data_IF_599670067943
#
_entry.id   IF_599670067943
#
_cell.length_a   1.000
_cell.length_b   1.000
_cell.length_c   1.000
_cell.angle_alpha   90.00
_cell.angle_beta   90.00
_cell.angle_gamma   90.00
#
_symmetry.space_group_name_H-M   'P 1'
#
loop_
_entity.id
_entity.type
_entity.pdbx_description
1 polymer ?
#
# COMPACT_ATOMS: atom_id res chain seq x y z
N UNK A 1 15.92 -17.73 -13.94
CA UNK A 1 16.38 -16.28 -14.18
C UNK A 1 16.40 -16.00 -12.68
N UNK A 2 17.23 -15.39 -12.01
CA UNK A 2 17.83 -15.27 -10.30
C UNK A 2 17.19 -13.69 -10.72
N UNK A 3 16.76 -13.43 -9.67
CA UNK A 3 16.65 -11.69 -9.28
C UNK A 3 17.47 -11.07 -8.43
N UNK A 4 18.07 -10.16 -8.74
CA UNK A 4 18.73 -9.02 -7.98
C UNK A 4 18.14 -7.46 -7.66
N UNK A 5 19.08 -6.95 -6.36
CA UNK A 5 18.68 -5.74 -6.18
C UNK A 5 18.86 -4.65 -7.50
N UNK A 6 17.88 -3.76 -7.38
CA UNK A 6 17.22 -2.80 -8.56
C UNK A 6 16.29 -3.47 -9.68
N UNK A 7 16.30 -4.87 -10.09
CA UNK A 7 15.05 -5.44 -10.80
C UNK A 7 14.12 -4.93 -10.11
N UNK A 8 12.85 -4.73 -11.40
CA UNK A 8 12.09 -4.22 -11.47
C UNK A 8 10.88 -5.76 -11.62
N UNK A 9 9.90 -5.83 -10.53
CA UNK A 9 9.22 -7.08 -11.14
C UNK A 9 7.75 -7.23 -10.94
N UNK A 10 7.13 -8.29 -11.09
CA UNK A 10 5.71 -8.82 -10.62
C UNK A 10 5.62 -9.79 -9.58
N UNK A 11 5.21 -9.30 -8.21
CA UNK A 11 5.23 -10.07 -6.81
C UNK A 11 4.03 -10.28 -6.39
N UNK A 12 3.13 -11.79 -6.79
CA UNK A 12 2.36 -11.57 -5.81
C UNK A 12 2.31 -12.39 -4.70
N UNK A 13 1.75 -11.84 -3.40
CA UNK A 13 2.29 -12.46 -1.67
C UNK A 13 0.83 -12.25 -1.22
N UNK A 14 1.04 -13.17 -0.01
CA UNK A 14 0.22 -13.13 1.15
C UNK A 14 0.86 -13.80 2.18
N UNK A 15 0.83 -12.55 2.59
CA UNK A 15 0.96 -12.14 4.43
C UNK A 15 0.33 -12.56 5.39
N UNK A 16 0.76 -13.53 6.32
CA UNK A 16 0.09 -14.36 7.94
C UNK A 16 0.48 -13.69 8.94
N UNK A 17 0.02 -13.70 9.94
CA UNK A 17 0.48 -13.51 11.53
C UNK A 17 0.16 -14.79 12.30
N UNK A 18 0.49 -15.25 13.03
CA UNK A 18 -0.07 -16.34 13.75
C UNK A 18 -1.04 -17.30 13.21
N UNK A 19 -0.75 -17.64 11.81
CA UNK A 19 -1.92 -18.70 10.97
C UNK A 19 -2.78 -17.61 10.15
N UNK A 20 -2.92 -16.09 10.57
CA UNK A 20 -4.03 -15.51 9.98
C UNK A 20 -3.97 -14.44 8.57
N UNK A 21 -4.25 -14.48 7.89
CA UNK A 21 -3.74 -13.64 6.84
C UNK A 21 -4.40 -12.44 6.75
N UNK A 22 -3.47 -11.65 6.70
CA UNK A 22 -3.89 -10.21 7.50
C UNK A 22 -3.73 -8.81 5.94
N UNK A 23 -2.51 -9.66 4.77
CA UNK A 23 -2.99 -8.94 3.82
C UNK A 23 -2.56 -9.76 2.72
N UNK A 24 -2.91 -9.50 1.36
CA UNK A 24 -2.41 -10.59 0.17
C UNK A 24 -2.78 -9.71 -1.05
N UNK A 25 -2.32 -10.20 -2.13
CA UNK A 25 -2.83 -9.58 -3.60
C UNK A 25 -3.44 -10.96 -4.41
N UNK A 26 -3.67 -11.72 -3.70
CA UNK A 26 -4.14 -12.80 -3.89
C UNK A 26 -5.58 -12.67 -3.79
N UNK A 27 -6.87 -12.81 -5.20
CA UNK A 27 -7.78 -12.40 -4.52
C UNK A 27 -8.95 -13.64 -3.84
N UNK A 28 -8.21 -15.04 -3.87
CA UNK A 28 -8.81 -16.79 -3.66
C UNK A 28 -8.46 -16.36 -1.66
N UNK A 29 -7.58 -16.22 -1.57
CA UNK A 29 -6.74 -16.21 -0.62
C UNK A 29 -7.71 -15.26 0.38
N UNK A 30 -7.16 -13.43 -0.29
CA UNK A 30 -8.07 -12.96 0.47
C UNK A 30 -9.95 -12.99 0.53
N UNK A 31 -10.57 -14.17 0.05
CA UNK A 31 -12.12 -13.94 0.26
C UNK A 31 -12.28 -15.78 1.26
N UNK A 32 -11.10 -16.16 1.60
CA UNK A 32 -10.60 -17.53 1.93
C UNK A 32 -11.10 -17.07 3.59
N UNK A 33 -10.04 -15.73 3.84
CA UNK A 33 -9.51 -15.05 5.10
C UNK A 33 -10.83 -13.83 5.41
N UNK A 34 -12.07 -14.02 4.16
CA UNK A 34 -12.71 -12.82 4.92
C UNK A 34 -12.45 -11.07 4.69
N UNK A 35 -11.08 -10.98 4.45
CA UNK A 35 -10.45 -9.64 3.81
C UNK A 35 -10.30 -9.38 2.63
N UNK A 36 -11.02 -9.88 2.21
CA UNK A 36 -11.79 -8.80 0.65
C UNK A 36 -12.29 -7.59 0.55
N UNK A 37 -11.55 -6.95 -0.20
CA UNK A 37 -12.06 -5.50 -0.59
C UNK A 37 -12.57 -4.93 -2.29
N UNK A 38 -13.53 -4.83 -1.89
CA UNK A 38 -14.00 -4.64 -2.96
C UNK A 38 -13.45 -3.34 -4.50
N UNK A 39 -12.63 -2.46 -3.47
CA UNK A 39 -11.93 -1.56 -4.03
C UNK A 39 -10.57 -1.84 -4.18
N UNK A 40 -10.17 -2.81 -4.15
CA UNK A 40 -8.70 -3.40 -4.17
C UNK A 40 -8.77 -4.90 -5.71
N UNK A 41 -7.88 -4.10 -6.78
CA UNK A 41 -7.41 -4.98 -7.52
C UNK A 41 -6.25 -5.84 -7.06
N UNK A 42 -6.65 -7.24 -6.89
CA UNK A 42 -6.27 -8.16 -6.75
C UNK A 42 -5.44 -8.89 -7.51
N UNK A 43 -4.49 -8.79 -7.98
CA UNK A 43 -3.29 -8.40 -8.63
C UNK A 43 -1.82 -8.69 -8.25
N UNK A 44 -0.86 -8.66 -9.30
CA UNK A 44 0.64 -8.77 -8.88
C UNK A 44 0.94 -7.20 -8.67
N UNK A 45 2.07 -6.99 -7.37
CA UNK A 45 1.95 -5.41 -7.05
C UNK A 45 3.54 -5.37 -8.39
N UNK A 46 4.05 -4.30 -8.73
CA UNK A 46 5.17 -4.39 -9.54
C UNK A 46 6.32 -3.16 -8.18
N UNK A 47 7.40 -3.99 -7.94
CA UNK A 47 8.34 -3.51 -6.89
C UNK A 47 9.52 -3.72 -7.59
N UNK A 48 10.24 -2.69 -6.85
CA UNK A 48 11.57 -2.28 -7.42
C UNK A 48 12.29 -3.02 -6.06
N UNK A 49 12.83 -4.39 -6.25
CA UNK A 49 13.95 -4.96 -5.09
C UNK A 49 14.94 -4.14 -4.69
N UNK A 50 14.63 -4.18 -3.34
CA UNK A 50 16.00 -3.20 -2.44
C UNK A 50 15.60 -1.97 -2.55
N UNK A 51 14.10 -1.11 -2.63
CA UNK A 51 13.61 -0.57 -2.52
C UNK A 51 12.55 0.29 -1.26
N UNK A 52 12.31 -0.75 -0.94
CA UNK A 52 11.10 -1.03 0.77
C UNK A 52 10.50 -0.60 -0.05
N UNK A 53 9.53 -0.72 -1.15
CA UNK A 53 8.36 -1.10 -1.89
C UNK A 53 7.09 -2.10 -0.97
N UNK A 54 7.52 -2.84 -0.57
CA UNK A 54 7.00 -3.95 0.64
C UNK A 54 8.28 -3.62 1.90
N UNK A 55 7.12 -4.38 2.89
CA UNK A 55 8.16 -4.23 4.33
C UNK A 55 9.59 -4.67 4.30
N UNK A 56 10.51 -4.48 4.53
CA UNK A 56 11.97 -4.51 5.04
C UNK A 56 12.40 -6.04 4.55
N UNK A 57 11.65 -7.04 6.02
CA UNK A 57 11.94 -8.30 5.82
C UNK A 57 11.94 -9.25 4.17
N UNK A 58 10.48 -8.75 3.86
CA UNK A 58 9.95 -9.38 2.59
C UNK A 58 10.77 -9.01 1.38
N UNK A 59 11.39 -7.61 1.44
CA UNK A 59 12.19 -6.98 0.53
C UNK A 59 13.94 -7.57 -0.02
N UNK A 60 14.19 -8.05 1.38
CA UNK A 60 15.21 -8.47 1.27
C UNK A 60 15.30 -10.37 0.76
N UNK A 61 13.97 -10.77 1.18
CA UNK A 61 13.74 -12.27 0.67
C UNK A 61 13.47 -12.30 -0.88
N UNK A 62 13.46 -11.18 -1.32
CA UNK A 62 13.13 -11.55 -3.33
C UNK A 62 14.19 -11.69 -3.45
N UNK A 63 15.70 -11.10 -2.75
CA UNK A 63 17.31 -11.08 -3.77
C UNK A 63 17.64 -12.87 -3.57
N UNK A 64 18.19 -13.21 -5.28
CA UNK A 64 18.39 -14.33 -5.10
C UNK A 64 17.18 -15.62 -5.46
N UNK A 65 15.82 -15.08 -5.58
CA UNK A 65 14.81 -15.89 -5.93
C UNK A 65 14.76 -15.82 -7.42
N UNK A 66 13.67 -17.16 -7.83
CA UNK A 66 13.90 -17.70 -9.35
C UNK A 66 12.50 -17.01 -9.27
N UNK A 67 12.34 -16.54 -10.51
CA UNK A 67 10.68 -16.30 -11.39
C UNK A 67 10.34 -17.53 -11.46
N UNK A 68 8.72 -17.79 -11.20
CA UNK A 68 7.95 -18.56 -11.43
C UNK A 68 7.83 -19.71 -10.31
N UNK A 69 8.73 -19.97 -9.02
CA UNK A 69 8.64 -20.39 -7.97
C UNK A 69 7.40 -19.60 -6.63
N UNK A 70 7.25 -20.34 -6.06
CA UNK A 70 6.40 -20.29 -4.56
C UNK A 70 7.60 -20.21 -3.65
N UNK A 71 7.89 -19.04 -2.92
CA UNK A 71 8.54 -19.03 -1.45
C UNK A 71 7.95 -18.66 -0.28
N UNK A 72 8.88 -19.22 1.07
CA UNK A 72 7.94 -19.07 1.75
C UNK A 72 8.91 -18.36 3.21
N UNK A 73 9.00 -17.07 3.58
CA UNK A 73 9.74 -16.31 4.57
C UNK A 73 9.23 -16.08 5.92
N UNK A 74 9.64 -16.43 6.84
CA UNK A 74 9.67 -15.45 8.63
C UNK A 74 10.23 -14.45 8.20
N UNK A 75 9.52 -13.30 8.73
CA UNK A 75 9.81 -12.16 9.07
C UNK A 75 10.34 -11.51 10.48
N UNK A 76 11.16 -11.20 10.97
CA UNK A 76 10.97 -10.86 12.10
C UNK A 76 10.32 -9.77 12.18
N UNK A 77 10.40 -9.20 13.86
CA UNK A 77 9.36 -8.11 14.30
C UNK A 77 10.02 -6.54 13.63
N UNK A 78 11.41 -6.78 13.70
CA UNK A 78 12.13 -5.42 12.99
C UNK A 78 12.24 -5.48 11.74
N UNK A 79 11.97 -6.46 11.07
CA UNK A 79 11.69 -6.44 9.46
C UNK A 79 10.48 -6.15 9.33
N UNK A 80 9.66 -6.19 9.64
CA UNK A 80 7.98 -5.94 9.46
C UNK A 80 7.68 -4.87 10.13
N UNK A 81 6.90 -4.56 11.06
CA UNK A 81 5.96 -3.76 11.43
C UNK A 81 6.71 -2.90 12.59
N UNK A 82 7.72 -3.15 12.86
CA UNK A 82 8.45 -2.87 14.22
C UNK A 82 8.51 -3.65 15.37
N UNK A 83 9.08 -3.54 16.68
CA UNK A 83 9.41 -3.97 17.52
C UNK A 83 7.99 -3.21 18.52
N UNK A 84 7.58 -3.90 19.43
CA UNK A 84 6.69 -3.48 20.25
C UNK A 84 7.23 -2.46 21.30
N UNK A 85 6.58 -0.78 21.12
CA UNK A 85 7.56 -0.11 21.89
C UNK A 85 6.54 0.30 23.51
N UNK A 86 7.14 -0.13 24.74
CA UNK A 86 6.81 0.74 25.61
C UNK A 86 6.57 1.98 26.09
N UNK A 87 6.93 2.57 25.21
CA UNK A 87 7.08 4.41 25.36
C UNK A 87 5.43 4.73 24.39
N UNK A 88 5.38 3.89 24.02
CA UNK A 88 3.99 4.08 22.53
C UNK A 88 2.84 3.26 23.84
N UNK A 89 3.10 2.96 25.17
CA UNK A 89 2.10 2.67 25.47
C UNK A 89 1.49 3.64 26.77
N UNK A 90 0.57 4.05 26.63
CA UNK A 90 0.19 5.59 27.25
C UNK A 90 -0.92 5.16 28.32
N UNK A 91 -0.55 5.65 29.86
CA UNK A 91 -1.93 6.22 30.66
C UNK A 91 -3.09 6.79 30.55
N UNK A 92 -4.12 7.44 29.95
CA UNK A 92 -4.93 8.28 29.97
C UNK A 92 -6.00 8.33 30.67
N UNK A 93 -6.14 9.56 31.22
CA UNK A 93 -7.32 9.43 32.52
C UNK A 93 -9.08 9.63 32.11
N UNK A 94 -9.93 8.62 32.52
CA UNK A 94 -11.03 8.18 31.88
C UNK A 94 -12.00 9.28 31.44
N UNK A 95 -11.66 9.91 31.97
CA UNK A 95 -12.45 11.37 31.90
C UNK A 95 -11.91 12.00 30.50
N UNK A 96 -11.45 12.05 29.71
CA UNK A 96 -10.51 12.23 28.36
C UNK A 96 -11.83 11.29 27.31
N UNK A 97 -12.10 10.64 27.72
CA UNK A 97 -12.72 9.75 26.74
C UNK A 97 -14.04 10.05 26.61
N UNK A 98 -14.61 9.94 25.64
CA UNK A 98 -15.98 10.43 25.05
C UNK A 98 -17.18 9.78 25.76
N UNK A 99 -16.87 8.27 25.96
CA UNK A 99 -17.41 7.19 26.55
C UNK A 99 -16.49 6.45 27.21
N UNK A 100 -17.16 5.72 28.22
CA UNK A 100 -16.47 4.88 29.40
C UNK A 100 -16.03 3.90 28.76
N UNK A 101 -14.22 4.18 28.72
CA UNK A 101 -13.64 3.35 28.07
C UNK A 101 -13.60 1.81 28.85
N UNK A 102 -13.14 1.00 27.26
CA UNK A 102 -12.93 -0.61 27.67
C UNK A 102 -12.30 -1.07 26.85
N UNK A 103 -11.96 -2.44 27.80
CA UNK A 103 -10.98 -3.11 27.23
C UNK A 103 -11.24 -3.66 25.36
N UNK A 104 -9.80 -3.48 24.34
CA UNK A 104 -10.00 -3.38 23.38
C UNK A 104 -10.95 -2.65 22.39
N UNK A 105 -11.31 -1.67 23.14
CA UNK A 105 -11.94 0.01 22.70
C UNK A 105 -10.85 0.57 21.80
N UNK A 106 -10.98 0.38 20.60
CA UNK A 106 -10.16 1.71 19.40
C UNK A 106 -10.14 3.24 19.77
N UNK A 107 -9.40 3.70 19.82
CA UNK A 107 -9.47 5.06 20.13
C UNK A 107 -8.47 6.16 18.78
N UNK A 108 -8.51 7.04 18.28
CA UNK A 108 -8.00 7.86 17.67
C UNK A 108 -7.67 9.30 18.55
N UNK A 109 -6.50 9.59 18.39
CA UNK A 109 -5.92 10.78 19.04
C UNK A 109 -5.36 11.48 18.54
N UNK A 110 -5.26 12.42 17.97
CA UNK A 110 -4.94 13.31 16.94
C UNK A 110 -4.60 12.01 15.38
N UNK A 111 -3.11 11.88 14.76
CA UNK A 111 -3.68 11.79 14.18
C UNK A 111 -2.65 9.85 14.40
N UNK A 112 -3.01 9.31 16.11
CA UNK A 112 -2.48 8.52 16.34
C UNK A 112 -3.65 7.62 16.72
N UNK A 113 -3.76 6.44 16.10
CA UNK A 113 -4.50 5.13 16.49
C UNK A 113 -4.02 4.13 17.31
N UNK A 114 -4.86 4.31 18.74
CA UNK A 114 -4.37 3.09 19.96
C UNK A 114 -5.67 1.95 20.29
N UNK A 115 -5.50 1.00 20.87
CA UNK A 115 -6.47 0.45 21.65
C UNK A 115 -6.57 0.23 23.23
N UNK A 116 -7.10 0.32 23.77
CA UNK A 116 -7.15 0.75 25.39
C UNK A 116 -7.14 -1.28 25.70
N UNK A 117 -6.03 -1.47 25.79
CA UNK A 117 -5.30 -2.50 26.73
C UNK A 117 -5.73 -2.87 28.18
N UNK A 118 -6.04 -1.57 29.24
CA UNK A 118 -6.20 -2.86 30.24
C UNK A 118 -7.25 -0.99 30.50
N UNK A 119 -8.15 -1.01 32.17
CA UNK A 119 -8.44 -0.19 32.36
C UNK A 119 -9.04 -0.36 33.99
N UNK A 120 -8.11 0.67 34.68
CA UNK A 120 -7.79 0.71 35.82
C UNK A 120 -8.55 2.04 37.20
N UNK A 121 -9.99 1.76 36.92
CA UNK A 121 -10.37 2.68 37.82
C UNK A 121 -10.61 4.36 36.97
N UNK A 122 -9.80 5.10 37.12
CA UNK A 122 -10.02 6.42 36.85
C UNK A 122 -8.90 6.41 35.85
N UNK A 123 -7.86 5.02 35.21
CA UNK A 123 -7.07 5.51 34.14
C UNK A 123 -7.27 4.44 33.31
N UNK A 124 -7.42 4.63 31.69
CA UNK A 124 -7.32 3.40 31.17
C UNK A 124 -5.63 3.23 30.56
N UNK A 125 -5.13 2.18 29.78
CA UNK A 125 -3.95 1.99 29.68
C UNK A 125 -4.15 1.96 28.05
N UNK A 126 -3.79 2.61 26.98
CA UNK A 126 -3.66 2.54 25.91
C UNK A 126 -2.64 2.28 24.71
N UNK A 127 -2.55 1.38 24.03
CA UNK A 127 -1.52 1.18 23.75
C UNK A 127 -1.40 1.45 21.78
N UNK A 128 -0.53 2.41 21.96
CA UNK A 128 -0.79 3.39 20.26
C UNK A 128 0.61 2.40 19.00
N UNK A 129 0.89 1.13 19.61
CA UNK A 129 1.79 1.05 18.33
C UNK A 129 1.31 0.17 17.42
N UNK A 130 1.71 0.15 16.20
CA UNK A 130 1.07 -0.69 15.36
C UNK A 130 0.47 -2.12 15.44
N UNK A 131 -0.75 -2.49 14.91
CA UNK A 131 -1.67 -3.57 15.15
C UNK A 131 -0.72 -4.68 15.01
N UNK A 132 0.60 -4.98 14.46
CA UNK A 132 1.46 -6.06 13.88
C UNK A 132 2.44 -5.71 14.60
N UNK A 133 2.87 -4.68 15.40
CA UNK A 133 3.86 -4.31 16.21
C UNK A 133 4.80 -5.68 17.33
N UNK A 134 5.80 -6.04 17.13
CA UNK A 134 6.42 -7.10 17.97
C UNK A 134 6.21 -8.56 17.60
N UNK A 135 4.79 -8.67 16.67
CA UNK A 135 4.79 -9.82 15.84
C UNK A 135 5.72 -10.49 14.67
N UNK A 136 6.05 -11.47 14.67
CA UNK A 136 6.91 -12.37 13.32
C UNK A 136 5.45 -12.48 12.49
N UNK A 137 5.97 -12.71 11.41
CA UNK A 137 5.33 -12.53 9.99
C UNK A 137 5.78 -13.74 9.39
N UNK A 138 4.85 -13.97 8.72
CA UNK A 138 5.20 -15.31 7.29
C UNK A 138 4.55 -14.87 6.19
N UNK A 139 5.42 -14.98 5.13
CA UNK A 139 5.03 -14.26 3.84
C UNK A 139 5.36 -15.60 2.92
N UNK A 140 4.09 -15.94 2.28
CA UNK A 140 4.62 -16.89 0.89
C UNK A 140 4.41 -15.81 -0.17
N UNK A 141 5.27 -15.87 -1.25
CA UNK A 141 5.17 -14.96 -2.17
C UNK A 141 5.65 -15.87 -3.64
N UNK A 142 5.29 -15.10 -4.94
CA UNK A 142 5.89 -15.75 -6.04
C UNK A 142 6.21 -14.51 -6.81
N UNK A 143 7.12 -14.65 -7.88
CA UNK A 143 7.81 -13.30 -8.57
C UNK A 143 7.42 -14.20 -9.80
N UNK A 144 6.19 -13.27 -10.23
CA UNK A 144 5.90 -13.42 -11.88
C UNK A 144 6.30 -13.46 -12.92
N UNK A 145 7.36 -12.10 -12.77
CA UNK A 145 8.44 -11.90 -14.02
C UNK A 145 8.47 -10.72 -13.88
N UNK A 146 9.81 -10.04 -14.62
CA UNK A 146 10.39 -8.91 -14.84
C UNK A 146 9.42 -7.57 -15.39
N UNK A 147 9.31 -6.83 -15.07
CA UNK A 147 8.46 -5.49 -15.97
C UNK A 147 9.81 -4.61 -16.37
N UNK A 148 9.94 -4.84 -18.41
CA UNK A 148 10.76 -3.86 -18.43
C UNK A 148 9.82 -3.28 -19.21
N UNK A 149 8.52 -3.00 -19.75
CA UNK A 149 8.48 -1.69 -20.22
C UNK A 149 8.08 -0.56 -19.24
N UNK A 150 8.23 0.57 -19.85
CA UNK A 150 8.48 2.04 -19.19
C UNK A 150 7.21 1.85 -18.24
N UNK A 151 5.93 2.17 -19.87
CA UNK A 151 4.44 2.35 -19.32
C UNK A 151 4.18 1.32 -18.03
N UNK A 152 4.55 -0.12 -17.83
CA UNK A 152 4.46 -0.87 -16.97
C UNK A 152 4.54 -0.65 -15.59
N UNK A 153 6.57 -0.12 -15.56
CA UNK A 153 6.84 0.24 -14.24
C UNK A 153 6.08 1.35 -13.54
N UNK A 154 6.20 2.42 -14.70
CA UNK A 154 5.40 3.33 -14.21
C UNK A 154 3.97 3.40 -13.17
N UNK A 155 3.31 2.52 -14.15
CA UNK A 155 1.76 2.16 -14.03
C UNK A 155 1.73 1.51 -12.37
N UNK A 156 2.92 0.67 -12.57
CA UNK A 156 3.37 -0.24 -11.01
C UNK A 156 3.74 0.67 -9.78
N UNK A 157 4.25 1.60 -10.27
CA UNK A 157 4.46 3.08 -8.85
C UNK A 157 3.53 3.63 -8.88
N UNK A 158 2.15 4.02 -10.04
CA UNK A 158 1.63 4.95 -9.60
C UNK A 158 0.43 3.72 -9.17
N UNK A 159 0.35 2.86 -8.87
CA UNK A 159 -0.78 1.82 -8.04
C UNK A 159 -0.45 1.72 -6.78
N UNK A 160 1.22 1.15 -6.83
CA UNK A 160 1.57 1.32 -5.56
C UNK A 160 1.25 2.03 -4.25
N UNK A 161 1.36 3.37 -4.76
CA UNK A 161 1.27 4.68 -4.00
C UNK A 161 0.04 5.49 -4.06
N UNK A 162 -0.73 5.16 -4.86
CA UNK A 162 -2.25 5.85 -4.90
C UNK A 162 -2.89 4.69 -4.83
N UNK A 163 -2.81 4.26 -4.95
CA UNK A 163 -3.98 2.75 -5.50
C UNK A 163 -5.04 3.26 -6.70
N UNK A 164 -4.57 3.88 -7.71
CA UNK A 164 -4.97 3.99 -8.94
C UNK A 164 -4.11 3.58 -9.99
N UNK A 165 -5.07 3.00 -10.94
CA UNK A 165 -4.51 3.18 -12.39
C UNK A 165 -5.30 4.28 -13.60
N UNK A 166 -3.88 4.71 -14.04
CA UNK A 166 -4.58 5.69 -14.98
C UNK A 166 -3.58 5.20 -16.43
N UNK A 167 -3.77 6.85 -17.51
CA UNK A 167 -4.17 6.09 -18.71
C UNK A 167 -2.37 6.30 -19.11
N UNK A 168 -1.85 5.87 -19.74
CA UNK A 168 -0.73 6.48 -20.12
C UNK A 168 0.20 5.80 -21.35
N UNK A 169 1.42 6.87 -21.42
CA UNK A 169 2.00 6.64 -23.08
C UNK A 169 3.25 7.30 -22.47
N UNK A 170 4.39 6.64 -23.50
CA UNK A 170 5.71 7.18 -23.36
C UNK A 170 6.03 7.44 -24.95
N UNK A 171 6.70 8.10 -25.34
CA UNK A 171 6.93 8.64 -26.69
C UNK A 171 8.56 9.43 -26.17
N UNK A 172 9.51 9.22 -26.90
CA UNK A 172 10.69 9.87 -27.10
C UNK A 172 11.62 10.30 -25.55
N UNK A 173 11.05 9.82 -24.68
CA UNK A 173 11.81 10.26 -23.11
C UNK A 173 10.78 10.77 -22.67
N UNK A 174 9.57 10.64 -23.15
CA UNK A 174 8.26 11.96 -22.72
C UNK A 174 6.97 10.93 -21.98
N UNK A 175 6.76 10.98 -21.04
CA UNK A 175 6.17 9.90 -20.06
C UNK A 175 4.56 10.68 -19.98
N UNK A 176 3.74 10.82 -20.59
CA UNK A 176 2.58 11.27 -20.55
C UNK A 176 1.14 10.61 -19.95
N UNK A 177 0.97 10.85 -18.20
CA UNK A 177 0.11 10.46 -17.66
C UNK A 177 -1.59 11.14 -18.27
N UNK A 178 -2.48 10.87 -18.36
CA UNK A 178 -3.76 11.12 -18.41
C UNK A 178 -4.76 11.53 -17.06
N UNK A 179 -4.90 12.44 -16.75
CA UNK A 179 -5.65 12.45 -15.15
C UNK A 179 -6.88 12.02 -15.32
N UNK A 180 -7.07 11.73 -14.71
CA UNK A 180 -8.93 11.04 -14.59
C UNK A 180 -9.38 12.46 -13.61
N UNK A 181 -10.72 12.97 -14.20
CA UNK A 181 -11.47 14.09 -13.89
C UNK A 181 -11.42 14.06 -12.03
N UNK A 182 -11.14 15.42 -11.17
CA UNK A 182 -11.54 14.90 -10.35
C UNK A 182 -10.41 14.50 -9.60
N UNK A 183 -8.98 13.86 -10.30
CA UNK A 183 -7.91 12.87 -9.55
C UNK A 183 -7.35 13.90 -8.71
N UNK A 184 -7.22 15.02 -8.54
CA UNK A 184 -6.32 16.05 -7.69
C UNK A 184 -7.51 16.10 -6.51
N UNK A 185 -8.45 16.19 -6.82
CA UNK A 185 -9.29 16.23 -5.03
C UNK A 185 -9.26 14.86 -4.44
N UNK A 186 -8.21 13.88 -4.88
CA UNK A 186 -8.07 12.56 -4.73
C UNK A 186 -6.63 12.79 -3.36
N UNK A 187 -7.10 12.72 -2.09
CA UNK A 187 -6.19 12.93 -1.14
C UNK A 187 -4.76 12.10 -1.35
N UNK A 188 -4.86 10.64 -1.87
CA UNK A 188 -4.28 9.57 -1.72
C UNK A 188 -2.70 10.21 -2.98
N UNK A 189 -3.76 10.24 -3.76
CA UNK A 189 -2.85 11.21 -5.11
C UNK A 189 -2.27 12.40 -5.07
N UNK A 190 -2.96 13.68 -4.26
CA UNK A 190 -1.62 14.81 -3.97
C UNK A 190 -0.63 14.46 -2.57
N UNK A 191 -0.92 13.45 -2.07
CA UNK A 191 0.07 12.61 -1.64
C UNK A 191 1.39 11.93 -2.15
N UNK A 192 1.03 10.84 -2.93
CA UNK A 192 1.49 9.77 -4.08
C UNK A 192 2.16 10.66 -5.03
N UNK A 193 1.36 11.90 -5.70
CA UNK A 193 2.29 12.38 -6.76
C UNK A 193 3.46 12.61 -6.68
N UNK A 194 3.94 13.13 -5.62
CA UNK A 194 5.37 14.02 -5.65
C UNK A 194 6.29 12.45 -5.26
N UNK A 195 5.77 11.55 -4.65
CA UNK A 195 6.32 10.82 -4.46
C UNK A 195 6.43 9.37 -5.67
N UNK A 196 5.53 9.26 -6.49
CA UNK A 196 5.64 8.59 -8.17
C UNK A 196 6.53 9.72 -9.01
N UNK A 197 6.58 10.64 -9.47
CA UNK A 197 7.45 11.10 -9.83
C UNK A 197 9.10 11.16 -9.58
N UNK A 198 9.55 11.06 -8.37
CA UNK A 198 10.61 10.28 -8.05
C UNK A 198 11.04 9.12 -8.00
N UNK A 199 10.07 8.25 -8.01
CA UNK A 199 10.00 6.46 -8.35
C UNK A 199 10.77 6.94 -9.77
N UNK A 200 9.37 7.40 -10.36
CA UNK A 200 9.72 7.15 -11.55
C UNK A 200 11.05 8.01 -12.57
N UNK A 201 11.44 8.59 -11.75
CA UNK A 201 12.77 9.55 -12.44
C UNK A 201 14.00 8.67 -12.04
N UNK A 202 13.83 7.98 -10.89
CA UNK A 202 14.64 7.45 -10.04
C UNK A 202 15.59 6.22 -10.75
N UNK A 203 14.02 5.91 -11.42
CA UNK A 203 14.07 4.11 -11.72
C UNK A 203 13.80 3.73 -12.80
N UNK A 204 13.37 4.39 -13.51
CA UNK A 204 13.33 4.29 -14.62
C UNK A 204 14.17 5.55 -15.95
N UNK A 205 15.40 5.29 -16.11
CA UNK A 205 16.23 5.90 -16.73
C UNK A 205 15.87 6.39 -18.32
N UNK A 206 15.06 5.49 -18.86
CA UNK A 206 14.30 6.17 -20.18
C UNK A 206 13.34 7.28 -20.22
N UNK A 207 12.61 7.69 -18.84
CA UNK A 207 12.05 8.96 -18.63
C UNK A 207 12.91 10.20 -18.36
N UNK A 208 13.01 10.99 -19.16
CA UNK A 208 13.02 12.10 -18.96
C UNK A 208 12.65 13.66 -18.48
N UNK A 209 10.95 13.34 -19.00
CA UNK A 209 10.21 14.28 -18.45
C UNK A 209 8.64 13.74 -18.43
N UNK A 210 8.11 14.09 -17.23
CA UNK A 210 7.06 13.45 -16.70
C UNK A 210 5.59 14.73 -17.44
N UNK A 211 4.87 14.33 -18.35
CA UNK A 211 3.31 15.36 -18.30
C UNK A 211 2.12 14.74 -18.13
N UNK A 212 1.36 15.49 -17.61
CA UNK A 212 0.29 15.30 -16.49
C UNK A 212 -0.65 16.33 -17.41
N UNK A 213 -1.81 15.41 -17.87
CA UNK A 213 -3.22 15.69 -19.00
C UNK A 213 -3.98 16.11 -18.04
N UNK A 214 -4.44 16.79 -18.07
CA UNK A 214 -6.03 16.88 -17.44
C UNK A 214 -6.88 17.30 -18.65
N UNK A 215 -8.23 16.62 -18.60
CA UNK A 215 -8.88 17.16 -20.13
C UNK A 215 -10.61 17.56 -19.09
N UNK A 216 -10.53 18.51 -19.55
CA UNK A 216 -11.83 19.15 -19.09
C UNK A 216 -12.88 19.51 -20.14
N UNK A 217 -14.20 18.68 -20.31
CA UNK A 217 -14.78 18.63 -21.26
C UNK A 217 -16.03 20.17 -20.92
N UNK A 218 -16.47 20.24 -21.94
CA UNK A 218 -17.60 21.32 -22.12
C UNK A 218 -19.00 20.20 -21.48
N UNK A 219 -19.70 20.83 -20.75
CA UNK A 219 -20.85 20.12 -20.20
C UNK A 219 -22.09 19.87 -21.41
N UNK A 220 -22.30 18.91 -21.97
CA UNK A 220 -23.74 19.09 -22.65
C UNK A 220 -25.12 19.51 -22.16
N UNK A 221 -25.75 20.68 -22.54
CA UNK A 221 -27.08 20.89 -22.15
C UNK A 221 -28.22 19.53 -22.18
N UNK A 222 -28.67 19.18 -21.36
CA UNK A 222 -29.70 18.61 -21.66
C UNK A 222 -30.76 19.03 -23.10
N UNK A 223 -31.13 18.61 -23.96
CA UNK A 223 -32.17 19.03 -24.99
C UNK A 223 -33.35 19.09 -24.14
N UNK A 224 -33.87 20.47 -24.95
CA UNK A 224 -35.02 20.81 -23.86
C UNK A 224 -35.59 20.28 -24.15
N UNK A 225 -36.48 19.35 -23.11
CA UNK A 225 -37.32 18.52 -23.10
C UNK A 225 -38.82 19.88 -23.35
N UNK A 226 -39.40 19.53 -24.49
CA UNK A 226 -40.37 19.99 -25.40
C UNK A 226 -41.73 19.77 -24.55
N UNK A 227 -42.30 20.24 -23.54
CA UNK A 227 -43.63 19.56 -22.83
C UNK A 227 -44.85 20.36 -24.24
N UNK A 228 -45.19 18.39 -24.97
CA UNK A 228 -46.26 18.71 -25.13
C UNK A 228 -47.30 19.15 -24.83
#
# INVERSE_FOLDING_TARGET
>A
MVINEGDIIRLNYTGRVEGEIFDTTIGADAEEAGIKNPQKDYEAIVVRVGSNHVIPGLDEALVGKEIGQQYEVEVPAEKGFGPHDMKLVESVNTNQFREKPKFGMRIQSGDREGVVVNVLGKKAVVDFNHPLAGKTLTYTFTIEGMVEAVEEKAQGFIKLFSGRKMDLSFAEGTLTLNLPAGINYDKRWVMARGIVVHQIFEYIPEVKDIVFVETFKRPEMPAEVKEE
#
